data_IF_888489230014
#
_entry.id   IF_888489230014
#
_cell.length_a   1.000
_cell.length_b   1.000
_cell.length_c   1.000
_cell.angle_alpha   90.00
_cell.angle_beta   90.00
_cell.angle_gamma   90.00
#
_symmetry.space_group_name_H-M   'P 1'
#
loop_
_entity.id
_entity.type
_entity.pdbx_description
1 polymer ?
#
# COMPACT_ATOMS: atom_id res chain seq x y z
N UNK A 1 2.90 35.04 -16.90
CA UNK A 1 2.98 34.91 -15.54
C UNK A 1 2.61 33.54 -14.92
N UNK A 2 3.77 32.74 -15.08
CA UNK A 2 3.52 31.08 -15.07
C UNK A 2 2.88 31.19 -13.51
N UNK A 3 1.65 30.89 -12.98
CA UNK A 3 1.19 30.74 -11.78
C UNK A 3 2.41 29.91 -10.98
N UNK A 4 2.29 30.42 -9.74
CA UNK A 4 3.96 29.54 -9.00
C UNK A 4 2.20 28.83 -8.55
N UNK A 5 2.12 27.77 -8.88
CA UNK A 5 2.25 26.62 -8.18
C UNK A 5 2.64 26.12 -7.60
N UNK A 6 2.68 26.58 -6.24
CA UNK A 6 3.97 26.64 -5.50
C UNK A 6 4.76 24.98 -5.30
N UNK A 7 6.09 24.71 -5.61
CA UNK A 7 6.39 23.69 -5.50
C UNK A 7 6.25 22.59 -4.20
N UNK A 8 5.62 21.27 -4.50
CA UNK A 8 5.95 20.20 -3.10
C UNK A 8 7.02 20.81 -2.33
N UNK A 9 6.61 20.70 -0.66
CA UNK A 9 7.67 21.12 0.55
C UNK A 9 7.89 19.50 1.05
N UNK A 10 9.00 19.03 1.05
CA UNK A 10 9.35 17.73 1.82
C UNK A 10 10.25 18.18 2.89
N UNK A 11 9.46 17.45 3.89
CA UNK A 11 9.87 17.71 5.20
C UNK A 11 10.75 16.06 5.42
N UNK A 12 11.15 16.45 6.99
CA UNK A 12 11.93 15.01 7.71
C UNK A 12 10.76 15.09 8.87
N UNK A 13 11.35 13.86 8.96
CA UNK A 13 10.34 13.12 10.17
C UNK A 13 11.21 12.30 11.01
N UNK A 14 11.56 12.11 12.47
CA UNK A 14 12.05 11.23 12.91
C UNK A 14 12.11 9.53 12.87
N UNK A 15 11.32 9.67 12.28
CA UNK A 15 11.42 8.08 12.21
C UNK A 15 11.44 7.33 10.77
N UNK A 16 11.96 8.55 9.91
CA UNK A 16 12.16 8.04 8.81
C UNK A 16 13.77 7.03 8.73
N UNK A 17 13.64 6.46 8.06
CA UNK A 17 15.45 6.02 7.25
C UNK A 17 16.00 7.17 6.29
N UNK A 18 17.28 6.78 5.92
CA UNK A 18 17.88 7.22 4.81
C UNK A 18 18.89 6.09 4.31
N UNK A 19 18.43 6.00 2.71
CA UNK A 19 19.03 5.03 2.00
C UNK A 19 19.42 6.16 0.37
N UNK A 20 21.06 5.80 0.23
CA UNK A 20 21.50 6.55 -0.55
C UNK A 20 21.07 8.02 -0.61
N UNK A 21 21.59 8.51 0.45
CA UNK A 21 20.79 9.56 0.80
C UNK A 21 19.62 10.63 0.75
N UNK A 22 18.68 9.59 0.67
CA UNK A 22 17.22 9.76 0.20
C UNK A 22 16.46 9.55 1.49
N UNK A 23 15.30 10.29 2.30
CA UNK A 23 14.40 9.92 3.46
C UNK A 23 13.72 8.58 2.53
N UNK A 24 13.20 7.59 3.67
CA UNK A 24 12.43 6.45 3.64
C UNK A 24 11.05 6.49 4.65
N UNK A 25 10.51 6.99 4.04
CA UNK A 25 9.50 7.52 3.26
C UNK A 25 9.80 8.78 3.25
N UNK A 26 9.91 9.38 1.70
CA UNK A 26 9.58 10.72 1.60
C UNK A 26 8.57 11.27 1.92
N UNK A 27 8.70 12.58 2.62
CA UNK A 27 6.82 12.81 3.37
C UNK A 27 7.07 14.40 2.71
N UNK A 28 5.51 14.69 2.10
CA UNK A 28 4.97 15.66 1.68
C UNK A 28 4.52 16.39 2.56
N UNK A 29 4.08 17.61 3.35
CA UNK A 29 3.37 18.22 3.89
C UNK A 29 2.30 19.27 3.30
N UNK A 30 1.55 19.87 4.05
CA UNK A 30 0.44 20.96 3.59
C UNK A 30 1.08 22.07 3.91
N UNK A 31 2.06 22.69 3.60
CA UNK A 31 2.59 23.79 3.42
C UNK A 31 1.78 25.04 3.10
N UNK A 32 1.56 24.76 1.93
CA UNK A 32 0.51 25.60 1.35
C UNK A 32 -1.23 26.13 2.30
N UNK A 33 -1.29 25.28 3.07
CA UNK A 33 -2.61 25.68 3.71
C UNK A 33 -3.68 25.14 2.75
N UNK A 34 -3.61 24.02 1.73
CA UNK A 34 -4.45 23.80 1.14
C UNK A 34 -6.02 23.22 2.23
N UNK A 35 -7.08 23.59 1.55
CA UNK A 35 -8.15 23.56 2.70
C UNK A 35 -9.66 22.29 1.74
N UNK A 36 -9.62 22.54 0.60
CA UNK A 36 -10.11 22.04 -0.32
C UNK A 36 -10.01 20.73 -1.03
N UNK A 37 -10.58 19.95 -1.22
CA UNK A 37 -10.46 18.60 -1.99
C UNK A 37 -10.01 19.27 -4.01
N UNK A 38 -10.50 19.96 -3.91
CA UNK A 38 -10.56 20.46 -5.36
C UNK A 38 -9.35 21.08 -5.80
N UNK A 39 -9.01 21.86 -4.31
CA UNK A 39 -7.17 22.38 -4.58
C UNK A 39 -5.89 21.68 -4.96
N UNK A 40 -6.79 20.50 -3.79
CA UNK A 40 -5.43 19.01 -3.30
C UNK A 40 -5.60 18.59 -4.46
N UNK A 41 -6.56 18.14 -5.32
CA UNK A 41 -6.65 17.36 -6.45
C UNK A 41 -6.28 17.79 -8.04
N UNK A 42 -6.12 19.43 -7.66
CA UNK A 42 -5.52 20.29 -8.52
C UNK A 42 -4.02 20.40 -8.58
N UNK A 43 -3.49 20.61 -7.20
CA UNK A 43 -1.95 20.67 -6.70
C UNK A 43 -1.59 19.23 -7.19
N UNK A 44 -2.41 18.26 -6.63
CA UNK A 44 -1.30 16.84 -6.88
C UNK A 44 -1.18 16.57 -8.60
N UNK A 45 -2.44 16.85 -9.21
CA UNK A 45 -2.11 16.86 -11.14
C UNK A 45 -1.34 17.90 -11.70
N UNK A 46 -1.10 19.37 -11.36
CA UNK A 46 -0.01 19.96 -11.57
C UNK A 46 1.49 19.52 -11.59
N UNK A 47 1.57 18.59 -10.03
CA UNK A 47 3.09 18.47 -9.81
C UNK A 47 3.25 16.54 -9.65
N UNK A 48 2.28 16.13 -10.72
CA UNK A 48 2.62 15.15 -11.10
C UNK A 48 3.87 13.88 -11.32
N UNK A 49 4.91 14.66 -12.27
CA UNK A 49 6.08 14.28 -12.16
C UNK A 49 6.97 14.35 -11.82
N UNK A 50 7.12 15.73 -10.54
CA UNK A 50 8.01 15.68 -9.25
C UNK A 50 7.26 14.46 -7.99
N UNK A 51 6.09 14.04 -8.48
CA UNK A 51 5.44 13.21 -6.98
C UNK A 51 5.96 12.04 -7.51
N UNK A 52 5.87 11.26 -8.84
CA UNK A 52 6.39 10.35 -9.24
C UNK A 52 8.01 10.06 -9.39
N UNK A 53 8.73 10.90 -9.79
CA UNK A 53 10.12 11.13 -9.61
C UNK A 53 10.33 10.48 -8.09
N UNK A 54 9.46 11.69 -7.23
CA UNK A 54 9.90 11.04 -5.57
C UNK A 54 10.09 9.69 -5.30
N UNK A 55 8.48 9.12 -5.69
CA UNK A 55 8.23 7.86 -4.96
C UNK A 55 9.16 6.67 -5.62
N UNK A 56 9.35 6.78 -7.03
CA UNK A 56 10.44 5.69 -7.68
C UNK A 56 11.85 6.21 -7.21
N UNK A 57 12.31 7.09 -6.42
CA UNK A 57 13.28 7.22 -5.65
C UNK A 57 13.29 6.98 -4.29
N UNK A 58 12.32 7.20 -3.67
CA UNK A 58 12.28 6.55 -2.31
C UNK A 58 11.56 5.05 -2.20
N UNK A 59 10.73 5.20 -2.83
CA UNK A 59 9.68 3.49 -2.60
C UNK A 59 8.73 4.03 -2.26
N UNK A 60 8.32 4.83 -1.33
CA UNK A 60 7.52 5.47 -0.79
C UNK A 60 7.36 6.58 0.01
N UNK A 61 6.08 7.13 -0.30
CA UNK A 61 5.37 8.67 -0.05
C UNK A 61 4.49 8.54 1.16
N UNK A 62 4.83 9.60 1.85
CA UNK A 62 3.63 10.01 2.98
C UNK A 62 3.36 11.66 2.93
N UNK A 63 1.46 11.87 2.77
CA UNK A 63 1.38 12.82 3.06
C UNK A 63 0.55 13.28 3.79
N UNK A 64 1.48 14.10 4.71
CA UNK A 64 1.33 15.09 6.10
C UNK A 64 0.36 15.91 6.39
N UNK A 65 -0.57 16.23 6.88
CA UNK A 65 -1.58 17.62 7.29
C UNK A 65 -2.82 18.21 5.57
N UNK A 66 -2.73 17.42 5.35
CA UNK A 66 -3.84 17.33 3.76
C UNK A 66 -5.11 16.99 4.74
N UNK A 67 -6.35 17.77 4.87
CA UNK A 67 -7.42 17.53 4.96
C UNK A 67 -8.80 16.30 4.38
N UNK A 68 -7.58 15.38 4.29
CA UNK A 68 -8.42 14.38 4.07
C UNK A 68 -9.49 12.94 5.01
N UNK A 69 -10.63 13.70 5.07
CA UNK A 69 -10.83 13.44 5.94
C UNK A 69 -12.02 11.77 6.31
N UNK A 70 -12.52 11.52 5.02
CA UNK A 70 -13.08 10.32 4.63
C UNK A 70 -13.16 9.65 3.25
N UNK A 71 -13.74 8.57 3.30
CA UNK A 71 -13.05 7.29 1.85
C UNK A 71 -13.22 8.11 0.93
N UNK A 72 -14.78 8.74 0.80
CA UNK A 72 -14.81 9.67 -0.56
C UNK A 72 -13.75 10.95 -0.60
N UNK A 73 -13.23 11.17 -0.05
CA UNK A 73 -12.19 12.11 0.21
C UNK A 73 -10.99 11.94 -0.22
N UNK A 74 -10.39 10.68 0.26
CA UNK A 74 -9.60 9.73 0.07
C UNK A 74 -9.78 8.73 -1.66
N UNK A 75 -10.75 8.25 -1.91
CA UNK A 75 -11.29 7.87 -3.14
C UNK A 75 -10.60 9.46 -4.12
N UNK A 76 -10.83 10.37 -4.32
CA UNK A 76 -11.05 11.55 -4.88
C UNK A 76 -9.28 11.82 -4.99
N UNK A 77 -9.18 11.84 -3.77
CA UNK A 77 -7.39 11.67 -3.80
C UNK A 77 -6.77 11.08 -4.66
N UNK A 78 -6.92 9.81 -4.09
CA UNK A 78 -6.05 8.78 -5.27
C UNK A 78 -6.52 8.73 -6.66
N UNK A 79 -7.45 8.74 -6.85
CA UNK A 79 -7.56 9.27 -8.44
C UNK A 79 -6.90 10.52 -9.32
N UNK A 80 -6.77 11.38 -8.06
CA UNK A 80 -5.68 12.63 -8.96
C UNK A 80 -4.89 12.32 -9.19
N UNK A 81 -4.41 11.32 -9.17
CA UNK A 81 -2.71 10.44 -9.71
C UNK A 81 -3.07 9.83 -11.36
N UNK A 82 -4.20 9.52 -11.32
CA UNK A 82 -4.45 8.82 -13.01
C UNK A 82 -3.72 7.11 -13.10
N UNK A 83 -3.59 6.85 -12.13
CA UNK A 83 -2.92 5.66 -12.00
C UNK A 83 -4.07 4.08 -12.33
N UNK A 84 -3.83 3.36 -13.06
CA UNK A 84 -5.01 2.53 -13.22
C UNK A 84 -5.99 1.86 -12.25
N UNK A 85 -7.09 1.73 -12.45
CA UNK A 85 -7.80 1.04 -11.14
C UNK A 85 -7.23 -0.32 -10.99
N UNK A 86 -6.99 -0.66 -9.42
CA UNK A 86 -6.87 -1.91 -9.30
C UNK A 86 -8.57 -2.28 -8.53
N UNK A 87 -9.55 -3.17 -9.11
CA UNK A 87 -10.63 -3.34 -8.35
C UNK A 87 -10.43 -4.80 -7.31
N UNK A 88 -11.16 -5.30 -6.44
CA UNK A 88 -11.06 -6.50 -5.15
C UNK A 88 -11.87 -7.29 -5.99
N UNK A 89 -12.24 -7.09 -6.80
CA UNK A 89 -13.51 -8.16 -7.21
C UNK A 89 -12.34 -8.75 -8.66
N UNK A 90 -11.34 -7.97 -9.19
CA UNK A 90 -9.79 -8.62 -9.59
C UNK A 90 -8.91 -8.91 -9.00
N UNK A 91 -9.03 -8.91 -8.10
CA UNK A 91 -8.07 -9.77 -6.85
C UNK A 91 -8.33 -11.03 -6.28
N UNK A 92 -7.12 -11.76 -6.45
CA UNK A 92 -7.18 -13.10 -5.94
C UNK A 92 -7.20 -12.89 -4.32
N UNK A 93 -7.27 -11.95 -3.61
CA UNK A 93 -6.71 -11.95 -2.02
C UNK A 93 -7.46 -12.76 -1.12
N UNK A 94 -6.79 -13.24 -0.39
CA UNK A 94 -7.53 -14.24 0.96
C UNK A 94 -8.16 -12.97 1.93
N UNK A 95 -7.94 -11.76 1.98
CA UNK A 95 -8.35 -10.75 2.93
C UNK A 95 -10.27 -10.69 2.93
N UNK A 96 -10.30 -10.40 4.23
CA UNK A 96 -11.82 -9.68 4.12
C UNK A 96 -11.55 -8.29 4.10
N UNK A 97 -12.87 -7.74 3.40
CA UNK A 97 -12.63 -6.18 2.99
C UNK A 97 -13.82 -5.88 3.08
N UNK A 98 -14.29 -4.59 3.53
CA UNK A 98 -15.73 -3.71 3.37
C UNK A 98 -15.00 -2.77 2.25
N UNK A 99 -15.86 -2.49 1.20
CA UNK A 99 -15.82 -1.42 0.18
C UNK A 99 -16.65 -0.46 0.56
N UNK A 100 -15.64 0.39 1.09
CA UNK A 100 -16.54 2.20 1.46
C UNK A 100 -16.66 2.76 0.19
N UNK A 101 -15.64 2.80 -1.11
CA UNK A 101 -16.14 3.35 -2.65
C UNK A 101 -15.43 2.18 -3.38
N UNK A 102 -15.73 2.24 -4.92
CA UNK A 102 -15.59 1.49 -6.08
C UNK A 102 -13.40 1.12 -5.87
N UNK A 103 -12.92 1.83 -5.26
CA UNK A 103 -11.60 2.18 -5.44
C UNK A 103 -10.67 2.34 -3.75
N UNK A 104 -11.90 2.24 -2.62
CA UNK A 104 -11.43 2.01 -1.23
C UNK A 104 -12.17 1.45 -0.55
N UNK A 105 -11.64 0.07 0.34
CA UNK A 105 -12.16 -0.71 1.45
C UNK A 105 -10.89 -0.55 2.52
N UNK A 106 -11.44 -1.30 3.60
CA UNK A 106 -10.77 -1.50 5.02
C UNK A 106 -9.55 -2.11 4.71
N UNK A 107 -7.98 -2.01 4.99
CA UNK A 107 -7.04 -2.33 4.61
C UNK A 107 -6.87 -3.78 5.54
N UNK A 108 -7.73 -4.34 6.94
CA UNK A 108 -7.43 -5.51 7.25
C UNK A 108 -8.74 -5.66 8.70
N UNK A 109 -9.36 -6.64 8.63
CA UNK A 109 -10.38 -7.05 9.72
C UNK A 109 -9.95 -8.00 10.60
N UNK A 110 -8.86 -8.81 10.73
CA UNK A 110 -8.32 -9.29 11.68
C UNK A 110 -8.23 -8.52 12.89
N UNK A 111 -8.09 -9.42 14.03
CA UNK A 111 -8.42 -8.97 15.40
C UNK A 111 -6.77 -7.82 15.51
N UNK A 112 -7.33 -6.77 16.72
CA UNK A 112 -6.16 -5.70 16.36
C UNK A 112 -5.00 -6.09 17.23
N UNK A 113 -5.19 -6.86 18.03
CA UNK A 113 -4.00 -7.95 18.39
C UNK A 113 -3.37 -9.11 17.87
N UNK A 114 -3.43 -9.02 16.57
CA UNK A 114 -2.83 -9.92 15.46
C UNK A 114 -1.64 -8.89 14.80
N UNK A 115 -0.42 -9.54 15.09
CA UNK A 115 0.83 -8.84 13.87
C UNK A 115 0.76 -9.50 12.53
N UNK A 116 0.69 -8.30 11.34
CA UNK A 116 0.78 -8.81 10.25
C UNK A 116 2.32 -8.85 9.58
N UNK A 117 2.53 -9.59 9.22
CA UNK A 117 4.51 -9.83 8.80
C UNK A 117 4.61 -9.28 7.68
N UNK A 118 5.89 -8.72 7.54
CA UNK A 118 6.05 -8.16 5.88
C UNK A 118 5.61 -8.78 4.86
N UNK A 119 5.28 -8.11 3.98
CA UNK A 119 5.14 -8.94 2.51
C UNK A 119 4.81 -7.89 1.35
N UNK A 120 4.95 -8.24 0.35
CA UNK A 120 4.33 -7.51 -1.03
C UNK A 120 2.91 -7.95 -1.18
N UNK A 121 2.07 -6.97 -1.14
CA UNK A 121 0.49 -7.08 -1.69
C UNK A 121 0.19 -8.13 -2.68
N UNK A 122 -0.99 -9.34 -2.13
CA UNK A 122 -0.73 -9.78 -3.40
C UNK A 122 0.48 -11.00 -4.09
N UNK A 123 1.62 -11.17 -3.16
CA UNK A 123 2.92 -11.55 -3.92
C UNK A 123 2.84 -12.96 -4.36
N UNK A 124 1.59 -13.84 -4.46
CA UNK A 124 1.71 -14.89 -4.96
C UNK A 124 0.19 -15.31 -5.62
N UNK A 125 0.01 -13.82 -6.26
CA UNK A 125 -1.02 -14.07 -7.65
C UNK A 125 -0.50 -13.72 -8.66
N UNK A 126 -0.81 -13.85 -9.87
CA UNK A 126 -0.73 -13.77 -11.03
C UNK A 126 -0.96 -12.00 -11.30
N UNK A 127 -1.91 -11.88 -10.82
CA UNK A 127 -1.83 -10.35 -10.97
C UNK A 127 -1.88 -9.53 -9.80
N UNK A 128 -0.69 -8.41 -9.78
CA UNK A 128 -0.03 -7.69 -8.35
C UNK A 128 -0.38 -6.59 -8.53
N UNK A 129 -0.87 -5.42 -7.23
CA UNK A 129 -0.86 -4.08 -7.60
C UNK A 129 0.72 -3.11 -7.78
N UNK A 130 0.75 -2.55 -8.89
CA UNK A 130 1.81 -2.25 -9.26
C UNK A 130 2.33 -0.38 -8.15
N UNK A 131 1.05 -0.31 -6.96
CA UNK A 131 1.09 0.98 -6.20
C UNK A 131 0.33 0.44 -5.23
N UNK A 132 0.03 1.25 -3.92
CA UNK A 132 -1.04 0.93 -2.82
C UNK A 132 -1.13 2.24 -2.38
N UNK A 133 -1.99 2.84 -1.84
CA UNK A 133 -2.72 4.02 -1.35
C UNK A 133 -2.43 3.34 -0.23
N UNK A 134 -2.78 4.32 1.14
CA UNK A 134 -2.95 4.01 2.94
C UNK A 134 -3.59 5.23 3.28
N UNK A 135 -4.81 5.26 3.98
CA UNK A 135 -5.41 6.46 4.42
C UNK A 135 -5.54 6.13 5.97
N UNK A 136 -5.15 7.05 7.19
CA UNK A 136 -5.38 7.00 8.48
C UNK A 136 -6.53 7.49 8.88
N UNK A 137 -7.76 7.12 8.51
CA UNK A 137 -9.14 7.87 8.94
C UNK A 137 -9.15 8.24 10.49
N UNK A 138 -8.76 6.90 11.32
CA UNK A 138 -8.61 7.34 12.41
C UNK A 138 -7.52 6.70 13.30
N UNK A 139 -6.53 7.37 14.08
CA UNK A 139 -5.26 7.20 14.36
C UNK A 139 -5.23 6.17 15.78
N UNK A 140 -4.41 5.32 15.40
CA UNK A 140 -4.60 4.31 16.87
C UNK A 140 -4.12 5.41 17.77
N UNK A 141 -4.72 4.96 19.41
CA UNK A 141 -4.23 5.28 20.53
C UNK A 141 -2.30 4.65 20.89
N UNK A 142 -1.99 3.43 20.44
CA UNK A 142 -1.16 2.73 20.46
C UNK A 142 -0.85 1.78 19.63
N UNK A 143 0.05 1.77 19.09
CA UNK A 143 0.46 0.66 17.97
C UNK A 143 -0.09 0.76 16.52
N UNK A 144 -0.88 0.03 15.72
CA UNK A 144 -1.23 0.07 15.04
C UNK A 144 -0.52 0.82 13.74
N UNK A 145 0.55 1.20 14.00
CA UNK A 145 1.29 1.53 12.20
C UNK A 145 1.55 0.42 11.69
N UNK A 146 1.45 1.50 10.18
CA UNK A 146 1.70 0.21 8.98
C UNK A 146 3.43 0.48 8.42
N UNK A 147 4.19 -0.64 8.85
CA UNK A 147 5.72 -0.95 8.85
C UNK A 147 5.33 -0.69 7.66
N UNK A 148 6.64 -0.15 7.29
CA UNK A 148 7.30 -0.25 5.76
C UNK A 148 8.45 -0.69 5.61
N UNK A 149 8.92 -1.60 4.32
CA UNK A 149 10.25 -1.79 4.32
C UNK A 149 10.98 -1.96 2.59
N UNK A 150 12.18 -1.80 2.76
CA UNK A 150 13.13 -1.37 1.29
C UNK A 150 12.59 -2.92 1.12
N UNK A 151 12.32 -3.30 0.10
CA UNK A 151 12.65 -4.42 -0.32
C UNK A 151 13.62 -5.00 -1.09
N UNK A 152 14.46 -4.11 -1.95
CA UNK A 152 15.17 -3.82 -2.34
C UNK A 152 16.72 -4.05 -1.26
N UNK A 153 16.04 -2.96 -0.32
CA UNK A 153 17.52 -2.92 0.60
C UNK A 153 18.02 -4.19 1.32
N UNK A 154 16.53 -4.63 1.83
CA UNK A 154 16.64 -6.12 2.47
C UNK A 154 17.28 -6.95 1.67
N UNK A 155 16.64 -7.14 -0.16
CA UNK A 155 17.80 -8.02 -0.94
C UNK A 155 19.29 -7.93 -0.78
N UNK A 156 19.67 -6.90 -0.83
CA UNK A 156 21.08 -6.22 -0.62
C UNK A 156 21.66 -7.10 -0.12
N UNK A 157 21.09 -6.83 1.72
CA UNK A 157 21.81 -7.17 2.59
C UNK A 157 21.70 -8.43 2.68
N UNK A 158 20.61 -9.38 2.32
CA UNK A 158 20.75 -11.10 2.21
C UNK A 158 22.09 -11.13 0.87
N UNK A 159 21.81 -10.35 0.11
CA UNK A 159 22.83 -11.11 -0.80
C UNK A 159 24.83 -11.05 0.47
N UNK A 160 24.24 -9.89 0.77
CA UNK A 160 26.12 -9.88 1.27
C UNK A 160 26.15 -10.49 2.48
N UNK A 161 25.53 -10.78 3.48
CA UNK A 161 25.20 -11.73 4.58
C UNK A 161 25.00 -12.89 4.11
N UNK A 162 24.22 -13.53 3.46
CA UNK A 162 23.58 -14.84 3.40
C UNK A 162 23.87 -15.02 1.64
N UNK A 163 24.90 -15.00 1.27
CA UNK A 163 24.69 -15.19 -0.39
C UNK A 163 24.58 -16.57 -0.59
N UNK A 164 25.20 -17.36 -0.08
CA UNK A 164 24.52 -18.79 -0.36
C UNK A 164 22.91 -19.64 0.03
N UNK A 165 22.01 -18.32 0.39
CA UNK A 165 20.89 -18.71 0.90
C UNK A 165 19.96 -17.79 -0.54
N UNK A 166 20.31 -16.66 -0.86
CA UNK A 166 19.96 -15.87 -1.87
C UNK A 166 20.13 -16.63 -3.31
N UNK A 167 21.54 -17.51 -3.29
CA UNK A 167 21.36 -18.28 -4.58
C UNK A 167 21.00 -19.36 -4.19
N UNK A 168 20.00 -20.13 -3.52
CA UNK A 168 19.33 -21.37 -2.77
C UNK A 168 18.01 -20.44 -3.66
N UNK A 169 17.38 -19.59 -3.10
CA UNK A 169 15.97 -18.89 -3.68
C UNK A 169 15.95 -18.74 -5.23
N UNK A 170 17.40 -18.48 -5.65
CA UNK A 170 17.19 -17.62 -7.31
C UNK A 170 16.98 -18.82 -7.70
N UNK A 171 17.84 -20.05 -7.21
CA UNK A 171 18.48 -21.16 -8.33
C UNK A 171 16.77 -22.29 -8.35
N UNK A 172 15.94 -22.43 -6.90
CA UNK A 172 14.94 -23.11 -7.01
C UNK A 172 13.47 -22.24 -6.48
N UNK A 173 13.47 -21.50 -6.47
CA UNK A 173 12.30 -20.59 -5.64
C UNK A 173 11.74 -20.43 -4.45
N UNK A 174 10.21 -20.99 -4.03
CA UNK A 174 9.85 -20.95 -3.07
C UNK A 174 8.45 -21.97 -3.31
N UNK A 175 8.44 -23.10 -2.68
CA UNK A 175 7.34 -23.55 -2.50
C UNK A 175 6.45 -23.41 -1.27
N UNK A 176 5.13 -22.78 -1.69
CA UNK A 176 3.99 -22.18 -0.68
C UNK A 176 2.72 -23.13 -0.52
N UNK A 177 2.50 -23.96 0.78
CA UNK A 177 1.84 -24.93 0.80
C UNK A 177 0.11 -24.04 1.87
N UNK A 178 -0.93 -23.79 1.13
CA UNK A 178 -2.19 -23.17 2.09
C UNK A 178 -3.09 -24.39 2.29
N UNK A 179 -3.53 -24.42 3.57
CA UNK A 179 -4.52 -25.01 3.97
C UNK A 179 -6.00 -24.15 4.03
N UNK A 180 -6.78 -23.78 2.70
CA UNK A 180 -7.95 -23.05 3.03
C UNK A 180 -9.44 -23.73 3.42
N UNK A 181 -10.16 -22.96 4.08
CA UNK A 181 -11.33 -23.62 4.67
C UNK A 181 -12.62 -23.21 3.39
N UNK A 182 -13.30 -24.69 3.69
CA UNK A 182 -14.89 -24.28 3.10
C UNK A 182 -15.82 -23.15 3.58
N UNK A 183 -15.49 -22.65 4.16
CA UNK A 183 -16.13 -21.52 4.65
C UNK A 183 -15.56 -20.32 5.19
N UNK A 184 -16.14 -18.86 4.95
CA UNK A 184 -15.29 -17.81 5.19
C UNK A 184 -15.56 -17.64 6.71
N UNK A 185 -13.82 -17.43 7.09
CA UNK A 185 -13.96 -16.94 8.71
C UNK A 185 -13.53 -15.57 8.84
N UNK A 186 -14.72 -14.64 9.30
CA UNK A 186 -14.37 -12.96 9.54
C UNK A 186 -13.39 -12.47 10.89
N UNK A 187 -13.11 -13.99 11.50
CA UNK A 187 -12.26 -13.70 12.75
C UNK A 187 -10.62 -14.28 12.48
N UNK A 188 -10.70 -14.47 11.17
CA UNK A 188 -9.25 -14.45 10.67
C UNK A 188 -8.77 -13.81 9.80
N UNK A 189 -7.54 -13.61 9.75
CA UNK A 189 -6.55 -12.76 8.82
C UNK A 189 -6.26 -13.05 7.54
N UNK A 190 -6.61 -14.30 7.46
CA UNK A 190 -6.48 -15.25 6.10
C UNK A 190 -8.62 -15.83 6.30
N UNK A 191 -9.03 -15.30 6.05
CA UNK A 191 -10.22 -15.78 6.67
C UNK A 191 -11.31 -15.84 5.03
N UNK A 192 -11.26 -15.95 4.04
CA UNK A 192 -11.60 -16.57 2.90
C UNK A 192 -11.20 -18.16 2.85
N UNK A 193 -12.50 -18.66 2.44
CA UNK A 193 -12.75 -19.79 2.35
C UNK A 193 -11.94 -19.65 0.36
N UNK A 194 -12.04 -21.25 -0.09
CA UNK A 194 -10.99 -21.60 -1.44
C UNK A 194 -12.10 -21.32 -2.33
N UNK A 195 -13.70 -21.19 -1.98
CA UNK A 195 -14.86 -21.17 -3.26
C UNK A 195 -14.79 -19.53 -3.21
N UNK A 196 -14.57 -18.40 -1.94
CA UNK A 196 -14.64 -17.44 -2.19
C UNK A 196 -13.51 -16.86 -2.73
N UNK A 197 -12.03 -17.44 -2.57
CA UNK A 197 -10.95 -17.13 -3.53
C UNK A 197 -10.79 -17.16 -4.46
N UNK A 198 -11.04 -18.16 -4.86
CA UNK A 198 -11.49 -18.69 -6.52
C UNK A 198 -12.37 -18.04 -7.28
N UNK A 199 -13.35 -17.29 -6.71
CA UNK A 199 -14.98 -17.08 -6.83
C UNK A 199 -15.64 -18.31 -8.00
N UNK A 200 -16.09 -19.09 -7.04
CA UNK A 200 -16.65 -20.64 -7.33
C UNK A 200 -17.48 -21.20 -6.40
N UNK A 201 -18.24 -21.63 -6.96
CA UNK A 201 -19.09 -22.63 -5.86
C UNK A 201 -19.09 -23.41 -5.91
N UNK A 202 -18.45 -24.50 -6.43
CA UNK A 202 -18.21 -26.17 -6.50
C UNK A 202 -16.92 -26.32 -6.87
N UNK A 203 -16.41 -27.51 -6.20
CA UNK A 203 -15.25 -28.16 -7.06
C UNK A 203 -14.97 -28.66 -8.58
N UNK A 204 -16.18 -27.90 -9.44
CA UNK A 204 -15.77 -28.89 -10.85
C UNK A 204 -15.66 -27.28 -12.19
N UNK A 205 -15.99 -25.78 -10.74
CA UNK A 205 -15.57 -24.76 -11.20
C UNK A 205 -14.12 -24.37 -10.53
N UNK A 206 -13.54 -24.85 -10.01
CA UNK A 206 -12.33 -24.43 -9.41
C UNK A 206 -11.04 -24.72 -10.06
#
# INVERSE_FOLDING_TARGET
MSDILSQPHLIQIPEQFEFDGRPFPAVFDNQQSLTSLAAITAWLQANQALLERVLLASGAVLFRGFPIENAAAFDRFSAAFGYPDFTYQESLSNAVRVNLTDRVFTANEAPPEVEIFLHHEMAQTPVSPAKLFFHCHAAAQQGGATSLCRSDQLYALILDRMPQWARKFEDHGLRYTTLMPVDDNAASGQGRSWKSTLSVTDRAGA
#
